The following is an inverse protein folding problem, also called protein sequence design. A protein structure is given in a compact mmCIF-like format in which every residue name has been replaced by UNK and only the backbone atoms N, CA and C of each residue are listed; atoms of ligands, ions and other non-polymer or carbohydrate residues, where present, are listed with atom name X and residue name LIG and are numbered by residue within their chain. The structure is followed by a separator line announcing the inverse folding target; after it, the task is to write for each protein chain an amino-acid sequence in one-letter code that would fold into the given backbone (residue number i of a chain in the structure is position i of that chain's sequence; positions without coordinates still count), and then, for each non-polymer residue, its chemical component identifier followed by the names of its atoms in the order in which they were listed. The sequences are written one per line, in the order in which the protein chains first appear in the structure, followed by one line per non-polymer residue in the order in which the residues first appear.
data_IF_534439566693
#
_entry.id   IF_534439566693
#
_cell.length_a   1.000
_cell.length_b   1.000
_cell.length_c   1.000
_cell.angle_alpha   90.00
_cell.angle_beta   90.00
_cell.angle_gamma   90.00
#
_symmetry.space_group_name_H-M   'P 1'
#
loop_
_entity.id
_entity.type
_entity.pdbx_description
1 polymer ?
#
# COMPACT_ATOMS: atom_id res chain seq x y z
N UNK A 1 -45.27 -14.77 -11.89
CA UNK A 1 -43.96 -14.84 -12.00
C UNK A 1 -43.65 -13.74 -12.17
N UNK A 2 -43.28 -12.59 -10.48
CA UNK A 2 -43.28 -11.27 -10.67
C UNK A 2 -41.73 -10.99 -10.76
N UNK A 3 -41.34 -10.54 -11.63
CA UNK A 3 -40.09 -10.03 -12.03
C UNK A 3 -39.21 -8.95 -11.41
N UNK A 4 -39.53 -8.71 -9.91
CA UNK A 4 -39.11 -7.41 -9.11
C UNK A 4 -37.68 -6.87 -10.01
N UNK A 5 -38.25 -5.69 -10.60
CA UNK A 5 -37.30 -4.99 -11.65
C UNK A 5 -35.92 -4.32 -10.50
N UNK A 6 -34.88 -4.92 -10.77
CA UNK A 6 -34.09 -4.27 -9.54
C UNK A 6 -33.56 -2.90 -9.83
N UNK A 7 -33.55 -2.13 -8.49
CA UNK A 7 -33.27 -0.51 -9.00
C UNK A 7 -32.42 -0.31 -10.02
N UNK A 8 -32.76 0.54 -10.86
CA UNK A 8 -32.04 1.22 -12.01
C UNK A 8 -30.57 1.86 -11.16
N UNK A 9 -30.26 1.48 -10.64
CA UNK A 9 -28.74 2.44 -9.64
C UNK A 9 -28.59 3.53 -10.57
N UNK A 10 -28.35 4.74 -9.90
CA UNK A 10 -27.71 6.26 -10.72
C UNK A 10 -26.32 5.89 -10.58
N UNK A 11 -25.82 5.26 -11.52
CA UNK A 11 -24.13 5.48 -11.62
C UNK A 11 -23.92 6.99 -11.52
N UNK A 12 -23.23 7.69 -10.64
CA UNK A 12 -23.07 9.13 -10.62
C UNK A 12 -21.61 9.41 -10.30
N UNK A 13 -20.80 9.62 -10.98
CA UNK A 13 -19.29 10.61 -10.81
C UNK A 13 -18.82 11.04 -9.40
N UNK A 14 -19.95 11.42 -8.61
CA UNK A 14 -19.54 11.80 -7.46
C UNK A 14 -19.47 10.66 -6.68
N UNK A 15 -20.31 9.07 -6.61
CA UNK A 15 -19.76 8.32 -5.97
C UNK A 15 -18.49 6.89 -5.98
N UNK A 16 -18.03 7.40 -7.18
CA UNK A 16 -16.48 6.26 -7.32
C UNK A 16 -15.47 7.67 -6.80
N UNK A 17 -16.20 8.54 -7.50
CA UNK A 17 -14.97 9.85 -6.92
C UNK A 17 -14.92 10.03 -4.99
N UNK A 18 -16.25 9.92 -3.99
CA UNK A 18 -16.22 9.75 -2.77
C UNK A 18 -15.51 8.55 -2.11
N UNK A 19 -15.31 7.42 -3.05
CA UNK A 19 -14.84 6.16 -2.59
C UNK A 19 -13.50 6.28 -2.97
N UNK A 20 -12.77 6.61 -4.12
CA UNK A 20 -11.22 7.05 -3.69
C UNK A 20 -10.75 7.84 -3.02
N UNK A 21 -11.58 9.38 -2.97
CA UNK A 21 -10.78 10.18 -1.65
C UNK A 21 -11.21 9.45 -0.36
N UNK A 22 -12.03 8.80 -0.19
CA UNK A 22 -11.98 7.59 1.43
C UNK A 22 -10.63 6.75 1.19
N UNK A 23 -9.78 6.10 -0.25
CA UNK A 23 -9.14 5.45 0.04
C UNK A 23 -7.53 6.09 0.17
N UNK A 24 -8.03 7.46 -0.19
CA UNK A 24 -6.68 8.26 -0.45
C UNK A 24 -6.49 8.81 1.72
N UNK A 25 -7.97 9.15 2.11
CA UNK A 25 -7.87 9.73 3.43
C UNK A 25 -7.36 8.56 4.06
N UNK A 26 -8.03 7.26 4.03
CA UNK A 26 -7.08 5.97 4.91
C UNK A 26 -5.48 5.53 4.78
N UNK A 27 -4.90 6.15 3.27
CA UNK A 27 -3.93 6.06 2.71
C UNK A 27 -2.83 6.99 3.98
N UNK A 28 -3.56 8.55 4.06
CA UNK A 28 -2.97 9.41 5.12
C UNK A 28 -2.50 9.02 6.17
N UNK A 29 -3.54 7.83 6.90
CA UNK A 29 -3.54 7.51 8.35
C UNK A 29 -1.85 6.26 8.59
N UNK A 30 -1.69 5.88 7.23
CA UNK A 30 -0.51 4.96 7.27
C UNK A 30 0.79 5.74 6.80
N UNK A 31 0.94 7.19 6.08
CA UNK A 31 1.89 7.34 5.79
C UNK A 31 2.44 9.11 6.70
N UNK A 32 1.34 9.37 7.72
CA UNK A 32 1.52 10.18 8.63
C UNK A 32 2.69 10.16 9.72
N UNK A 33 2.55 8.93 10.15
CA UNK A 33 4.04 8.18 10.69
C UNK A 33 5.24 9.03 10.90
N UNK A 34 5.96 8.64 9.52
CA UNK A 34 7.00 8.25 9.14
C UNK A 34 7.34 9.84 9.14
N UNK A 35 6.91 10.96 8.78
CA UNK A 35 8.07 12.42 9.48
C UNK A 35 7.82 12.82 10.54
N UNK A 36 6.61 12.16 11.25
CA UNK A 36 6.47 12.49 12.98
C UNK A 36 7.28 11.58 13.82
N UNK A 37 8.09 10.18 12.97
CA UNK A 37 8.62 9.32 14.21
C UNK A 37 9.74 9.88 14.84
N UNK A 38 10.49 10.26 14.66
CA UNK A 38 11.49 11.10 14.95
C UNK A 38 11.08 11.66 16.36
N UNK A 39 10.38 13.22 15.98
CA UNK A 39 9.60 13.52 16.94
C UNK A 39 8.99 12.91 18.06
N UNK A 40 8.40 11.73 17.84
CA UNK A 40 7.34 11.31 18.57
C UNK A 40 8.49 9.84 19.15
N UNK A 41 9.38 9.38 18.63
CA UNK A 41 10.63 8.38 19.17
C UNK A 41 11.33 9.25 20.55
N UNK A 42 11.86 10.65 20.61
CA UNK A 42 12.14 11.67 20.99
C UNK A 42 11.17 11.57 22.98
N UNK A 43 10.23 12.52 22.37
CA UNK A 43 9.33 12.29 23.46
C UNK A 43 8.47 11.13 23.99
N UNK A 44 8.27 10.14 23.16
CA UNK A 44 8.09 8.50 24.11
C UNK A 44 9.34 7.33 24.46
N UNK A 45 10.57 8.07 24.34
CA UNK A 45 11.28 7.27 24.65
C UNK A 45 11.85 5.87 24.16
N UNK A 46 11.82 5.33 22.63
CA UNK A 46 11.55 3.93 22.49
C UNK A 46 12.55 3.95 21.58
N UNK A 47 12.41 2.90 21.61
CA UNK A 47 13.82 2.33 20.55
C UNK A 47 13.55 2.20 19.05
N UNK A 48 14.67 2.49 18.07
CA UNK A 48 14.68 1.93 16.64
C UNK A 48 13.92 0.97 16.07
N UNK A 49 14.08 -0.29 16.88
CA UNK A 49 13.16 -1.50 16.28
C UNK A 49 12.07 -1.58 17.10
N UNK A 50 11.59 -0.41 17.83
CA UNK A 50 10.19 -0.23 17.82
C UNK A 50 9.15 0.32 17.45
N UNK A 51 10.36 1.43 16.59
CA UNK A 51 9.89 2.50 15.65
C UNK A 51 9.80 1.68 13.92
N UNK A 52 10.52 1.00 13.87
CA UNK A 52 10.30 0.47 13.05
C UNK A 52 8.76 -0.75 12.75
N UNK A 53 8.42 -1.23 14.40
CA UNK A 53 7.33 -2.34 14.67
C UNK A 53 6.47 -1.11 14.22
N UNK A 54 6.24 0.46 14.58
CA UNK A 54 5.38 1.22 14.77
C UNK A 54 4.98 1.59 13.41
N UNK A 55 6.30 1.47 12.79
CA UNK A 55 5.43 2.05 11.23
C UNK A 55 5.17 0.58 10.24
N UNK A 56 5.42 -0.64 10.74
CA UNK A 56 5.02 -2.11 10.08
C UNK A 56 3.45 -2.13 10.55
N UNK A 57 3.14 -2.06 11.92
CA UNK A 57 1.99 -2.50 12.49
C UNK A 57 0.81 -2.35 12.11
N UNK A 58 0.26 -0.75 11.43
CA UNK A 58 -0.69 -0.96 10.53
C UNK A 58 -0.99 -2.07 9.57
N UNK A 59 -0.37 -2.48 9.05
CA UNK A 59 -0.37 -3.89 7.74
C UNK A 59 -0.93 -4.95 8.51
N UNK A 60 -0.32 -5.28 10.20
CA UNK A 60 -0.85 -6.40 10.70
C UNK A 60 -2.61 -7.23 9.96
N UNK A 61 -3.36 -6.20 10.36
CA UNK A 61 -4.68 -5.92 9.71
C UNK A 61 -4.71 -6.84 8.37
N UNK A 62 -3.75 -6.06 7.42
CA UNK A 62 -3.83 -6.82 6.28
C UNK A 62 -3.12 -8.40 5.47
N UNK A 63 -2.23 -8.61 6.84
CA UNK A 63 -1.57 -10.17 6.88
C UNK A 63 -2.39 -10.59 7.34
N UNK A 64 -3.31 -10.71 8.17
CA UNK A 64 -4.41 -11.51 8.58
C UNK A 64 -5.65 -11.67 8.16
N UNK A 65 -6.08 -10.22 7.45
CA UNK A 65 -7.21 -10.09 7.03
C UNK A 65 -7.61 -9.92 5.62
N UNK A 66 -6.69 -9.97 4.73
CA UNK A 66 -6.53 -9.83 3.53
C UNK A 66 -8.17 -10.84 2.94
N UNK A 67 -7.57 -12.40 3.25
CA UNK A 67 -8.95 -13.21 2.74
C UNK A 67 -10.26 -13.14 3.52
N UNK A 68 -9.96 -12.68 4.84
CA UNK A 68 -11.24 -12.66 5.85
C UNK A 68 -12.15 -11.56 5.38
N UNK A 69 -11.51 -10.41 5.26
CA UNK A 69 -12.25 -8.87 4.65
C UNK A 69 -13.00 -9.58 3.69
N UNK A 70 -11.79 -10.17 3.19
CA UNK A 70 -12.63 -10.59 0.99
C UNK A 70 -13.99 -11.28 1.87
N UNK A 71 -14.15 -12.65 2.56
CA UNK A 71 -15.36 -13.74 2.87
C UNK A 71 -16.17 -12.41 3.70
N UNK A 72 -15.73 -11.00 4.48
CA UNK A 72 -16.79 -10.37 4.92
C UNK A 72 -17.46 -9.23 4.18
N UNK A 73 -17.04 -9.56 3.20
CA UNK A 73 -18.03 -8.36 1.76
C UNK A 73 -19.08 -9.55 1.63
N UNK A 74 -18.91 -11.02 1.74
CA UNK A 74 -20.45 -11.68 1.18
C UNK A 74 -20.96 -11.76 2.49
N UNK A 75 -20.88 -11.28 4.12
CA UNK A 75 -21.22 -11.63 4.73
C UNK A 75 -22.19 -9.53 4.91
N UNK A 76 -21.38 -8.89 5.23
CA UNK A 76 -21.59 -7.34 4.85
C UNK A 76 -21.34 -6.67 3.79
N UNK A 77 -22.54 -5.58 3.78
CA UNK A 77 -22.32 -5.48 2.37
C UNK A 77 -21.02 -4.32 2.38
N UNK A 78 -20.21 -4.06 1.17
CA UNK A 78 -19.25 -3.20 0.83
C UNK A 78 -19.21 -1.71 1.17
N UNK A 79 -20.32 -1.18 1.21
CA UNK A 79 -20.81 0.27 1.65
C UNK A 79 -20.47 -0.37 3.04
N UNK A 80 -21.57 -0.83 3.99
CA UNK A 80 -21.21 -1.09 5.63
C UNK A 80 -19.65 -1.47 5.97
N UNK A 81 -18.91 -1.73 5.48
CA UNK A 81 -17.67 -2.37 5.40
C UNK A 81 -16.31 -1.30 5.30
N UNK A 82 -17.03 -0.38 4.05
CA UNK A 82 -16.41 1.07 4.13
C UNK A 82 -16.38 1.92 5.22
N UNK A 83 -17.71 2.20 5.62
CA UNK A 83 -18.22 3.34 6.89
C UNK A 83 -17.25 2.47 8.11
N UNK A 84 -17.34 1.49 8.48
CA UNK A 84 -16.61 1.07 9.51
C UNK A 84 -15.06 1.14 9.26
N UNK A 85 -14.66 0.92 8.37
CA UNK A 85 -13.11 1.16 8.22
C UNK A 85 -13.22 2.80 8.50
N UNK A 86 -13.98 3.41 7.99
CA UNK A 86 -14.08 4.75 8.06
C UNK A 86 -13.54 5.33 9.80
N UNK A 87 -14.77 4.39 10.54
CA UNK A 87 -15.05 4.69 11.73
C UNK A 87 -13.64 4.06 13.05
N UNK A 88 -13.11 3.26 12.46
CA UNK A 88 -11.97 2.71 13.17
C UNK A 88 -10.61 3.70 12.70
N UNK A 89 -10.80 4.03 11.49
CA UNK A 89 -9.31 5.40 11.35
C UNK A 89 -9.77 6.25 12.49
N UNK A 90 -11.39 6.90 12.25
CA UNK A 90 -11.04 7.99 13.06
C UNK A 90 -10.88 7.47 14.85
N UNK A 91 -11.81 6.64 15.15
CA UNK A 91 -11.21 6.18 16.76
C UNK A 91 -9.98 5.83 16.94
N UNK A 92 -9.07 5.06 15.96
CA UNK A 92 -7.37 4.63 16.20
C UNK A 92 -6.89 6.19 15.80
N UNK A 93 -7.10 7.22 15.26
CA UNK A 93 -6.39 8.29 14.89
C UNK A 93 -6.80 9.45 16.18
N UNK A 94 -7.53 9.27 17.10
CA UNK A 94 -8.28 10.13 17.65
C UNK A 94 -7.27 9.72 19.34
N UNK A 95 -7.60 8.11 19.13
CA UNK A 95 -7.47 7.92 20.70
C UNK A 95 -5.18 7.59 20.04
N UNK A 96 -5.34 7.58 19.22
CA UNK A 96 -3.64 7.51 18.81
C UNK A 96 -2.95 9.22 19.22
N UNK A 97 -3.44 10.46 18.97
CA UNK A 97 -3.35 11.71 19.27
C UNK A 97 -3.49 11.84 20.77
N UNK A 98 -4.38 11.16 21.46
CA UNK A 98 -4.37 11.50 22.87
C UNK A 98 -3.24 10.51 23.71
N UNK A 99 -2.78 9.55 23.27
CA UNK A 99 -1.72 8.88 23.90
C UNK A 99 -0.40 9.42 24.07
N UNK A 100 0.22 8.94 25.39
CA UNK A 100 1.03 9.17 25.92
C UNK A 100 1.78 8.27 26.47
N UNK A 101 2.04 7.18 25.56
CA UNK A 101 3.08 6.13 26.25
C UNK A 101 2.56 4.88 24.69
N UNK A 102 3.99 4.38 24.59
CA UNK A 102 4.50 4.39 23.30
C UNK A 102 3.58 3.02 22.72
N UNK A 103 3.29 1.95 23.98
CA UNK A 103 2.10 0.42 23.31
C UNK A 103 0.98 1.09 23.24
N UNK A 104 0.35 2.11 23.61
CA UNK A 104 -0.82 3.01 23.38
C UNK A 104 -1.27 3.00 22.09
N UNK A 105 0.44 3.77 21.65
CA UNK A 105 0.30 4.07 20.16
C UNK A 105 0.19 3.12 19.34
N UNK A 106 1.04 2.23 20.10
CA UNK A 106 0.91 1.18 19.04
C UNK A 106 -0.33 0.36 19.05
N UNK A 107 -1.19 0.10 19.77
CA UNK A 107 -2.54 -0.25 19.64
C UNK A 107 -3.74 0.12 19.11
N UNK A 108 -3.35 1.73 19.08
CA UNK A 108 -4.32 2.74 17.99
C UNK A 108 -3.94 2.47 16.78
N UNK A 109 -2.54 1.70 16.54
CA UNK A 109 -1.74 1.80 14.96
C UNK A 109 -2.62 0.42 14.40
N UNK A 110 -2.99 -0.02 15.38
CA UNK A 110 -3.48 -1.71 14.88
C UNK A 110 -4.61 -1.55 14.85
N UNK A 111 -5.88 -0.53 15.34
CA UNK A 111 -6.98 0.09 14.86
C UNK A 111 -7.23 0.49 13.66
N UNK A 112 -6.29 1.52 13.45
CA UNK A 112 -6.23 2.34 11.87
C UNK A 112 -5.56 1.09 11.10
N UNK A 113 -4.96 -0.04 11.06
CA UNK A 113 -4.60 -0.72 10.42
C UNK A 113 -5.87 -1.74 9.79
N UNK A 114 -6.36 -1.89 10.45
CA UNK A 114 -8.37 -2.42 10.43
C UNK A 114 -9.38 -1.58 9.48
N UNK A 115 -8.63 -0.46 9.75
CA UNK A 115 -9.79 1.05 9.45
C UNK A 115 -9.08 0.53 7.71
N UNK A 116 -7.66 0.56 7.25
CA UNK A 116 -6.88 1.03 6.37
C UNK A 116 -7.74 -0.21 5.22
N UNK A 117 -7.62 -1.76 6.16
CA UNK A 117 -7.63 -2.74 4.75
C UNK A 117 -9.35 -2.83 4.55
N UNK A 118 -9.87 -2.41 5.92
CA UNK A 118 -11.36 -2.77 5.45
C UNK A 118 -11.88 -1.83 4.34
N UNK A 119 -11.14 -0.16 4.40
CA UNK A 119 -11.57 0.88 3.27
C UNK A 119 -11.01 0.63 1.70
N UNK A 120 -9.93 -0.08 2.14
CA UNK A 120 -8.99 -0.26 0.66
C UNK A 120 -9.28 -1.82 0.04
N UNK A 121 -9.82 -2.51 0.79
CA UNK A 121 -10.35 -4.00 -0.08
C UNK A 121 -11.83 -3.73 -0.70
N UNK A 122 -12.33 -2.99 -0.05
CA UNK A 122 -13.48 -3.07 -0.71
C UNK A 122 -13.62 -1.42 -1.87
N UNK A 123 -12.90 -1.11 -1.75
CA UNK A 123 -12.20 0.33 -3.07
C UNK A 123 -13.25 -0.24 -4.28
N UNK A 124 -12.39 -1.32 -5.06
CA UNK A 124 -12.22 -1.26 -6.08
C UNK A 124 -13.66 -1.99 -6.98
N UNK A 125 -14.39 -2.61 -5.85
CA UNK A 125 -15.47 -2.85 -5.85
C UNK A 125 -16.40 -1.74 -5.89
N UNK A 126 -16.37 -1.14 -5.08
CA UNK A 126 -17.47 0.22 -4.90
C UNK A 126 -17.05 1.12 -6.46
N UNK A 127 -15.81 1.26 -6.68
CA UNK A 127 -15.49 2.08 -7.91
C UNK A 127 -16.15 1.47 -8.68
N UNK A 128 -16.27 0.36 -9.41
CA UNK A 128 -16.12 -0.07 -10.47
C UNK A 128 -17.57 -0.47 -10.49
N UNK A 129 -18.64 -0.57 -9.41
CA UNK A 129 -19.92 -0.69 -8.94
C UNK A 129 -20.65 0.58 -9.23
N UNK A 130 -20.06 1.95 -9.08
CA UNK A 130 -20.85 3.10 -8.97
C UNK A 130 -20.21 4.21 -10.57
N UNK A 131 -19.01 4.27 -10.90
CA UNK A 131 -18.61 4.40 -11.97
C UNK A 131 -19.38 4.23 -13.61
N UNK A 132 -19.91 5.63 -13.85
CA UNK A 132 -20.43 5.21 -15.26
C UNK A 132 -19.53 4.17 -16.45
N UNK A 133 -20.01 3.73 -16.93
CA UNK A 133 -19.15 3.00 -18.23
C UNK A 133 -18.43 4.11 -18.56
N UNK A 134 -19.18 5.10 -19.07
CA UNK A 134 -17.69 5.92 -20.26
C UNK A 134 -17.00 6.25 -19.08
N UNK A 135 -16.82 6.22 -18.03
CA UNK A 135 -15.76 7.17 -16.97
C UNK A 135 -15.08 5.70 -16.49
N UNK A 136 -15.66 4.40 -16.80
CA UNK A 136 -14.53 3.11 -15.62
C UNK A 136 -13.58 3.03 -16.01
N UNK A 137 -12.96 3.43 -17.05
CA UNK A 137 -11.40 3.14 -17.07
C UNK A 137 -10.30 4.29 -16.38
N UNK A 138 -10.67 5.54 -16.22
CA UNK A 138 -10.87 6.88 -15.47
C UNK A 138 -10.76 6.61 -13.96
N UNK A 139 -12.60 5.55 -13.50
CA UNK A 139 -12.01 5.92 -12.18
C UNK A 139 -11.14 4.55 -11.50
N UNK A 140 -11.43 3.47 -12.11
CA UNK A 140 -10.15 2.59 -12.39
C UNK A 140 -8.66 2.98 -11.97
N UNK A 141 -8.20 3.97 -12.45
CA UNK A 141 -7.52 4.50 -12.68
C UNK A 141 -6.98 5.53 -11.81
N UNK A 142 -7.89 6.23 -11.61
CA UNK A 142 -7.81 7.18 -10.10
C UNK A 142 -8.04 6.07 -8.95
N UNK A 143 -8.38 4.66 -8.73
CA UNK A 143 -8.08 4.05 -7.84
C UNK A 143 -7.09 3.53 -7.72
N UNK A 144 -6.26 3.29 -8.63
CA UNK A 144 -4.94 2.93 -8.66
C UNK A 144 -3.80 4.03 -8.67
N UNK A 145 -3.88 5.05 -8.65
CA UNK A 145 -3.16 5.90 -8.07
C UNK A 145 -3.64 6.60 -6.81
N UNK A 146 -4.72 6.22 -5.90
CA UNK A 146 -4.65 6.69 -4.81
C UNK A 146 -3.36 6.69 -3.58
N UNK A 147 -2.92 5.33 -3.30
CA UNK A 147 -1.65 5.01 -2.60
C UNK A 147 -0.79 6.31 -2.30
N UNK A 148 -0.13 6.04 -4.25
CA UNK A 148 0.74 7.54 -4.42
C UNK A 148 0.55 8.60 -3.91
N UNK A 149 -0.97 9.62 -4.08
CA UNK A 149 -1.24 10.50 -3.49
C UNK A 149 -1.42 10.79 -2.25
N UNK A 150 -1.90 9.43 -1.91
CA UNK A 150 -1.92 9.39 0.11
C UNK A 150 -0.61 9.42 0.72
N UNK A 151 0.48 8.67 -0.14
CA UNK A 151 1.65 8.60 0.51
C UNK A 151 2.28 10.29 0.15
N UNK A 152 1.98 10.53 -1.26
CA UNK A 152 2.70 12.42 -1.44
C UNK A 152 1.94 13.20 -0.26
N UNK A 153 1.07 12.98 -0.20
CA UNK A 153 -0.44 13.89 0.71
C UNK A 153 -0.10 14.08 2.02
N UNK A 154 0.20 12.95 2.25
CA UNK A 154 0.28 12.32 3.94
C UNK A 154 1.73 12.49 4.57
N UNK A 155 2.88 12.32 3.45
CA UNK A 155 4.32 12.87 4.02
C UNK A 155 4.08 14.55 3.92
N UNK A 156 3.80 14.81 2.74
CA UNK A 156 4.13 16.51 2.68
C UNK A 156 3.04 16.84 3.86
N UNK A 157 2.04 16.92 3.88
CA UNK A 157 1.47 17.62 4.86
C UNK A 157 1.76 17.53 6.25
N UNK A 158 2.23 16.23 6.91
CA UNK A 158 2.83 16.10 7.95
C UNK A 158 3.86 16.66 8.48
N UNK A 159 4.76 16.86 7.29
CA UNK A 159 6.12 17.47 7.64
C UNK A 159 5.88 18.97 7.36
N UNK A 160 4.89 19.63 6.87
CA UNK A 160 4.61 20.86 7.30
C UNK A 160 4.01 21.32 8.37
N UNK A 161 3.04 20.51 9.19
CA UNK A 161 2.16 20.97 10.05
C UNK A 161 3.14 20.69 11.23
N UNK A 162 3.79 19.91 11.12
CA UNK A 162 4.67 19.45 12.50
C UNK A 162 5.69 20.66 12.68
N UNK A 163 5.78 21.88 11.81
CA UNK A 163 6.21 23.39 12.15
C UNK A 163 5.80 23.98 13.04
N UNK A 164 4.65 23.59 13.31
CA UNK A 164 3.36 24.49 13.60
C UNK A 164 2.77 24.26 14.97
N UNK A 165 2.58 22.86 14.72
CA UNK A 165 1.68 22.04 16.31
C UNK A 165 1.89 20.63 16.02
N UNK A 166 1.94 19.80 17.27
CA UNK A 166 1.89 18.60 17.84
C UNK A 166 1.64 17.70 16.98
N UNK A 167 2.72 16.77 16.88
CA UNK A 167 2.01 15.18 16.03
C UNK A 167 0.54 15.07 16.61
N UNK A 168 0.53 14.83 17.97
CA UNK A 168 -0.99 15.05 18.81
C UNK A 168 -1.96 15.78 18.09
N UNK A 169 -1.84 17.07 17.93
CA UNK A 169 -3.07 17.73 17.35
C UNK A 169 -3.26 16.76 15.92
N UNK A 170 -2.25 16.48 15.01
CA UNK A 170 -2.04 16.44 13.80
C UNK A 170 -3.33 15.14 13.75
N UNK A 171 -2.97 14.27 14.59
CA UNK A 171 -3.65 12.73 14.60
C UNK A 171 -5.16 12.83 14.94
N UNK A 172 -5.42 14.48 15.72
CA UNK A 172 -7.00 14.69 15.56
C UNK A 172 -7.65 15.54 14.81
N UNK A 173 -6.38 15.81 14.07
CA UNK A 173 -7.22 16.90 12.92
C UNK A 173 -7.65 16.15 11.86
N UNK A 174 -6.60 14.90 11.46
CA UNK A 174 -6.64 13.26 10.52
C UNK A 174 -8.13 12.77 11.09
N UNK A 175 -8.38 12.75 12.29
CA UNK A 175 -9.12 11.62 13.04
C UNK A 175 -11.02 13.02 12.25
N UNK A 176 -10.63 14.09 12.74
CA UNK A 176 -11.82 15.29 12.23
C UNK A 176 -11.92 15.45 10.65
N UNK A 177 -11.04 15.12 9.77
CA UNK A 177 -10.85 14.92 8.23
C UNK A 177 -11.28 13.68 7.46
N UNK A 178 -10.99 12.67 8.32
CA UNK A 178 -11.57 11.27 7.89
C UNK A 178 -12.88 11.40 8.26
N UNK A 179 -13.52 11.78 9.30
CA UNK A 179 -15.23 12.28 9.27
C UNK A 179 -16.11 12.52 8.02
N UNK A 180 -15.22 13.65 7.01
CA UNK A 180 -16.26 14.18 6.32
C UNK A 180 -16.68 13.05 4.92
N UNK A 181 -15.69 12.09 4.64
CA UNK A 181 -16.10 11.12 3.59
C UNK A 181 -17.46 10.05 4.59
N UNK A 182 -17.46 10.02 5.79
CA UNK A 182 -18.75 9.01 6.26
C UNK A 182 -19.98 9.69 5.59
N UNK A 183 -20.50 11.28 5.66
CA UNK A 183 -21.79 11.59 5.55
C UNK A 183 -22.34 11.28 4.07
N UNK A 184 -20.85 11.52 3.19
CA UNK A 184 -20.70 11.19 1.58
C UNK A 184 -21.15 10.00 1.22
N UNK A 185 -20.50 9.30 1.89
CA UNK A 185 -20.69 7.95 1.34
C UNK A 185 -22.28 7.53 1.83
N UNK A 186 -22.58 8.04 2.99
CA UNK A 186 -24.53 7.68 3.77
C UNK A 186 -24.97 8.24 2.00
N UNK A 187 -24.54 9.58 1.86
CA UNK A 187 -25.81 10.09 1.00
C UNK A 187 -25.35 9.61 -0.67
N UNK A 188 -24.19 9.47 -0.89
CA UNK A 188 -24.12 9.03 -2.40
C UNK A 188 -23.47 7.66 -2.98
N UNK A 189 -22.89 6.96 -2.18
CA UNK A 189 -22.39 5.22 -2.36
C UNK A 189 -23.72 4.74 -2.45
N UNK A 190 -24.73 4.10 -3.35
CA UNK A 190 -25.92 3.69 -2.56
C UNK A 190 -25.57 2.22 -1.96
N UNK A 191 -26.99 1.60 -1.46
CA UNK A 191 -26.22 0.36 -0.53
C UNK A 191 -26.03 -1.15 -1.94
N UNK A 192 -25.38 -1.84 -2.05
CA UNK A 192 -24.88 -2.65 -2.13
C UNK A 192 -26.00 -4.21 -1.20
N UNK A 193 -26.19 -5.27 -1.78
CA UNK A 193 -26.41 -6.46 -1.36
C UNK A 193 -25.75 -7.36 -1.37
N UNK A 194 -25.61 -7.70 0.50
CA UNK A 194 -24.37 -9.21 0.46
C UNK A 194 -24.74 -10.20 -0.36
N UNK A 195 -23.95 -11.26 -1.20
CA UNK A 195 -23.95 -12.24 -1.68
C UNK A 195 -24.90 -13.92 -0.83
N UNK A 196 -25.23 -13.48 0.72
CA UNK A 196 -25.84 -14.11 1.02
C UNK A 196 -25.11 -15.60 1.44
N UNK A 197 -25.67 -16.41 2.47
CA UNK A 197 -24.95 -17.77 3.05
C UNK A 197 -24.75 -18.83 2.11
N UNK A 198 -25.68 -19.12 1.09
CA UNK A 198 -25.25 -20.01 -0.13
C UNK A 198 -23.70 -19.35 -0.78
N UNK A 199 -23.61 -18.47 -1.10
CA UNK A 199 -22.52 -17.83 -1.88
C UNK A 199 -21.23 -18.25 -0.85
N UNK A 200 -21.71 -18.02 0.53
CA UNK A 200 -20.35 -17.99 1.17
C UNK A 200 -19.55 -19.52 0.69
N UNK A 201 -20.41 -20.51 1.09
CA UNK A 201 -19.65 -21.61 1.52
C UNK A 201 -19.17 -21.87 -0.41
N UNK A 202 -19.49 -21.60 -1.51
CA UNK A 202 -18.86 -21.94 -2.72
C UNK A 202 -17.45 -20.51 -2.78
N UNK A 203 -17.63 -19.71 -2.19
CA UNK A 203 -16.28 -18.57 -2.22
C UNK A 203 -15.59 -19.38 -1.02
N UNK A 204 -15.45 -19.97 -0.40
CA UNK A 204 -14.86 -20.33 0.44
C UNK A 204 -14.23 -21.41 -0.03
N UNK A 205 -14.54 -22.32 -0.91
CA UNK A 205 -14.40 -23.62 -1.99
C UNK A 205 -13.40 -23.16 -2.82
N UNK A 206 -13.80 -21.98 -3.34
CA UNK A 206 -12.97 -21.47 -4.51
C UNK A 206 -11.83 -21.16 -4.11
N UNK A 207 -11.75 -20.08 -3.10
CA UNK A 207 -10.67 -19.85 -1.94
C UNK A 207 -9.67 -21.15 -1.79
N UNK A 208 -10.37 -21.95 -1.23
CA UNK A 208 -9.52 -23.08 -1.13
C UNK A 208 -8.33 -23.17 -1.78
N UNK A 209 -9.07 -23.56 -3.06
CA UNK A 209 -8.44 -23.61 -4.52
C UNK A 209 -7.28 -22.92 -4.68
N UNK A 210 -7.68 -21.32 -4.82
CA UNK A 210 -6.62 -20.55 -4.83
C UNK A 210 -5.48 -20.49 -3.73
N UNK A 211 -5.51 -20.80 -3.02
CA UNK A 211 -4.61 -20.66 -1.53
C UNK A 211 -3.32 -22.23 -1.62
N UNK A 212 -4.08 -23.24 -2.37
CA UNK A 212 -3.47 -24.38 -2.91
C UNK A 212 -2.56 -23.80 -4.41
N UNK A 213 -2.78 -22.75 -4.70
CA UNK A 213 -1.96 -22.52 -6.00
C UNK A 213 -0.59 -21.77 -5.93
N UNK A 214 0.40 -22.75 -6.51
CA UNK A 214 1.91 -22.22 -5.85
C UNK A 214 2.10 -21.17 -6.53
N UNK A 215 1.79 -20.87 -8.19
CA UNK A 215 1.97 -19.34 -8.71
C UNK A 215 1.21 -18.44 -8.34
N UNK A 216 0.24 -18.00 -7.59
CA UNK A 216 -0.42 -17.22 -6.49
C UNK A 216 0.54 -17.03 -5.47
N UNK A 217 1.04 -17.46 -4.88
CA UNK A 217 1.93 -17.46 -4.05
C UNK A 217 3.58 -17.26 -4.21
N UNK A 218 4.30 -17.76 -5.79
CA UNK A 218 5.12 -17.36 -5.70
C UNK A 218 4.78 -15.49 -6.36
N UNK A 219 3.55 -15.58 -6.71
CA UNK A 219 3.62 -13.73 -6.89
C UNK A 219 3.13 -12.86 -6.07
N UNK A 220 2.92 -13.53 -4.78
CA UNK A 220 2.86 -12.16 -3.86
C UNK A 220 3.80 -12.84 -3.39
N UNK A 221 5.04 -13.76 -3.02
CA UNK A 221 6.17 -13.41 -2.71
C UNK A 221 7.08 -12.26 -3.32
N UNK A 222 7.23 -12.34 -4.63
CA UNK A 222 7.64 -11.16 -5.77
C UNK A 222 7.01 -10.23 -4.77
N UNK A 223 5.97 -9.44 -4.55
CA UNK A 223 5.58 -8.58 -4.23
C UNK A 223 5.99 -8.27 -2.85
N UNK A 224 5.98 -9.22 -1.90
CA UNK A 224 6.36 -9.13 -0.81
C UNK A 224 8.03 -8.77 -0.55
N UNK A 225 8.80 -9.64 -1.77
CA UNK A 225 10.00 -8.94 -1.94
C UNK A 225 10.40 -6.93 -2.27
N UNK A 226 9.47 -6.63 -2.93
CA UNK A 226 9.32 -5.49 -3.41
C UNK A 226 8.89 -4.48 -1.93
N UNK A 227 7.99 -4.90 -1.74
CA UNK A 227 7.22 -4.15 -0.26
C UNK A 227 8.42 -3.47 0.92
N UNK A 228 9.10 -5.12 1.13
CA UNK A 228 10.28 -5.19 1.98
C UNK A 228 11.12 -3.98 1.82
N UNK A 229 11.33 -3.78 0.76
CA UNK A 229 12.28 -2.63 0.37
C UNK A 229 11.82 -1.28 0.37
N UNK A 230 11.07 -1.22 0.11
CA UNK A 230 10.32 0.00 -0.39
C UNK A 230 9.86 0.66 0.92
N UNK A 231 9.37 -0.29 1.93
CA UNK A 231 8.61 0.28 3.39
C UNK A 231 9.58 0.79 4.20
N UNK A 232 10.70 -0.29 4.25
CA UNK A 232 11.75 0.11 4.86
C UNK A 232 12.77 1.00 4.74
N UNK A 233 13.04 1.52 3.17
CA UNK A 233 13.59 2.77 3.06
C UNK A 233 12.83 3.93 3.09
N UNK A 234 11.35 4.14 2.80
CA UNK A 234 10.71 5.00 2.43
C UNK A 234 9.80 5.47 4.00
N UNK A 235 9.49 4.43 4.41
CA UNK A 235 9.59 4.78 6.33
C UNK A 235 10.40 5.04 6.72
N UNK A 236 11.84 5.28 6.97
CA UNK A 236 12.84 5.72 7.53
C UNK A 236 13.81 6.65 7.17
N UNK A 237 13.04 7.17 5.64
CA UNK A 237 13.73 8.19 4.71
C UNK A 237 13.98 9.74 5.58
N UNK A 238 13.03 10.10 6.06
CA UNK A 238 12.72 11.52 7.22
C UNK A 238 13.82 11.42 8.42
N UNK A 239 13.98 10.01 8.80
CA UNK A 239 14.75 10.12 10.24
C UNK A 239 16.12 9.45 9.27
N UNK A 240 16.84 8.91 8.23
CA UNK A 240 17.72 8.74 7.63
C UNK A 240 18.79 9.76 7.18
N UNK A 241 17.38 10.81 6.60
CA UNK A 241 17.79 12.46 6.46
C UNK A 241 18.07 13.07 7.66
N UNK A 242 17.38 13.29 8.78
CA UNK A 242 17.92 13.95 9.76
C UNK A 242 19.41 13.65 10.62
N UNK A 243 19.34 12.29 10.41
CA UNK A 243 20.66 11.54 10.87
C UNK A 243 21.92 12.65 10.06
N UNK A 244 21.43 12.96 8.54
CA UNK A 244 22.39 13.32 7.88
C UNK A 244 22.54 15.49 8.16
N UNK A 245 21.66 15.62 9.04
CA UNK A 245 21.64 17.26 9.13
C UNK A 245 20.85 17.55 8.74
N UNK A 246 19.78 17.29 7.97
CA UNK A 246 18.64 17.59 7.29
C UNK A 246 17.62 18.21 8.32
N UNK A 247 17.13 19.16 7.91
CA UNK A 247 15.68 19.67 9.19
C UNK A 247 14.52 18.47 9.09
N UNK A 248 14.14 18.13 9.73
CA UNK A 248 12.83 17.30 9.81
C UNK A 248 11.99 17.73 8.71
N UNK A 249 11.54 19.04 8.54
CA UNK A 249 10.89 19.17 7.27
C UNK A 249 11.39 18.80 6.06
N UNK A 250 12.83 19.25 5.85
CA UNK A 250 13.32 18.95 3.98
C UNK A 250 13.43 17.37 4.17
N UNK A 251 13.81 16.64 5.44
CA UNK A 251 13.81 15.01 5.18
C UNK A 251 12.26 14.83 4.84
N UNK A 252 11.79 14.89 5.29
CA UNK A 252 9.65 15.22 5.06
C UNK A 252 9.18 16.02 3.89
N UNK A 253 9.94 16.49 3.38
CA UNK A 253 9.40 17.31 2.14
C UNK A 253 9.99 16.26 0.48
N UNK A 254 11.70 15.62 0.79
CA UNK A 254 12.60 14.89 -0.09
C UNK A 254 11.16 13.95 0.14
N UNK A 255 11.31 12.75 1.31
CA UNK A 255 10.63 11.83 1.54
C UNK A 255 8.85 11.91 0.59
N UNK A 256 8.36 13.04 0.60
CA UNK A 256 7.30 13.07 -0.08
C UNK A 256 7.09 13.27 -1.44
N UNK A 257 8.78 13.82 -2.13
CA UNK A 257 8.76 13.72 -3.48
C UNK A 257 9.40 11.95 -3.99
N UNK A 258 9.95 11.45 -3.17
CA UNK A 258 10.34 10.18 -3.54
C UNK A 258 8.80 9.41 -3.40
N UNK A 259 8.41 9.59 -2.56
CA UNK A 259 6.54 9.16 -2.85
C UNK A 259 6.15 9.54 -4.12
N UNK A 260 5.88 10.77 -4.40
CA UNK A 260 5.40 10.83 -5.93
C UNK A 260 5.82 10.26 -6.42
N UNK A 261 7.28 10.41 -6.60
CA UNK A 261 7.69 9.40 -7.56
C UNK A 261 7.32 8.30 -7.86
N UNK A 262 7.32 7.53 -6.75
CA UNK A 262 6.27 5.73 -7.32
C UNK A 262 5.56 6.04 -7.71
N UNK A 263 4.38 6.79 -7.83
CA UNK A 263 3.23 7.13 -8.78
C UNK A 263 3.38 7.41 -10.27
N UNK A 264 4.67 8.68 -9.99
CA UNK A 264 4.53 8.61 -11.70
C UNK A 264 5.03 7.10 -12.57
N UNK A 265 6.18 6.63 -11.40
CA UNK A 265 6.79 5.27 -11.96
C UNK A 265 5.69 4.49 -12.40
N UNK A 266 4.48 4.04 -11.48
CA UNK A 266 3.25 3.37 -11.68
C UNK A 266 2.64 3.65 -13.06
N UNK A 267 2.52 4.92 -13.49
CA UNK A 267 2.06 5.58 -14.28
C UNK A 267 2.80 5.18 -15.54
N UNK A 268 3.85 5.14 -15.80
CA UNK A 268 4.78 5.21 -16.79
C UNK A 268 5.11 3.11 -16.62
N UNK A 269 4.87 2.48 -15.85
CA UNK A 269 5.26 1.26 -15.98
C UNK A 269 3.65 0.52 -16.81
N UNK A 270 2.29 1.28 -16.35
CA UNK A 270 1.23 0.80 -16.78
C UNK A 270 1.08 1.63 -17.95
N UNK A 271 1.78 2.57 -18.66
CA UNK A 271 1.58 2.71 -19.86
C UNK A 271 2.71 1.68 -20.91
N UNK A 272 3.92 1.54 -20.86
CA UNK A 272 4.68 0.62 -21.17
C UNK A 272 3.63 -0.41 -20.74
N UNK A 273 3.28 -1.02 -20.36
CA UNK A 273 2.37 -2.84 -20.11
C UNK A 273 0.93 -2.41 -20.90
N UNK A 274 0.17 -1.22 -21.13
CA UNK A 274 -0.45 -1.13 -22.13
C UNK A 274 0.17 -0.80 -23.78
N UNK A 275 1.09 -0.46 -23.74
CA UNK A 275 1.69 -0.97 -25.36
C UNK A 275 2.74 -1.80 -25.39
N UNK A 276 2.32 -2.89 -24.86
CA UNK A 276 2.69 -4.41 -25.11
C UNK A 276 4.08 -4.98 -24.42
N UNK A 277 4.51 -3.88 -23.38
CA UNK A 277 5.90 -4.48 -22.28
C UNK A 277 5.56 -5.67 -22.13
N UNK A 278 7.27 -6.66 -21.96
CA UNK A 278 6.50 -8.00 -21.23
C UNK A 278 6.66 -7.61 -20.10
N UNK A 279 5.69 -8.35 -18.86
CA UNK A 279 5.60 -8.35 -17.61
C UNK A 279 6.91 -9.25 -17.21
N UNK A 280 7.36 -9.98 -17.45
CA UNK A 280 8.80 -10.20 -16.68
C UNK A 280 9.92 -9.60 -17.06
N UNK A 281 10.14 -9.10 -18.21
CA UNK A 281 11.23 -7.98 -17.90
C UNK A 281 10.90 -6.52 -17.28
N UNK A 282 9.62 -6.32 -17.24
CA UNK A 282 9.30 -5.15 -16.35
C UNK A 282 9.56 -5.48 -14.94
N UNK A 283 9.32 -6.51 -14.43
CA UNK A 283 9.49 -6.88 -13.02
C UNK A 283 11.26 -7.29 -12.89
N UNK A 284 12.04 -7.71 -14.14
CA UNK A 284 13.56 -8.29 -13.57
C UNK A 284 14.15 -6.35 -13.66
N UNK A 285 13.96 -5.70 -14.58
CA UNK A 285 14.23 -4.18 -14.67
C UNK A 285 13.74 -3.23 -13.13
N UNK A 286 12.77 -3.64 -12.84
CA UNK A 286 12.28 -3.37 -11.53
C UNK A 286 12.98 -3.63 -10.51
N UNK A 287 13.39 -4.93 -10.53
CA UNK A 287 14.48 -5.46 -9.33
C UNK A 287 16.17 -4.97 -9.49
N UNK A 288 16.52 -4.63 -11.13
CA UNK A 288 17.43 -4.52 -10.95
C UNK A 288 18.47 -3.12 -10.81
N UNK A 289 16.81 -2.43 -11.37
CA UNK A 289 16.87 -0.83 -10.46
C UNK A 289 16.93 -0.39 -9.93
N UNK A 290 16.28 -1.07 -8.47
CA UNK A 290 15.81 -1.24 -7.06
C UNK A 290 17.37 -1.27 -6.66
N UNK A 291 18.19 -2.25 -7.02
CA UNK A 291 18.86 -2.45 -6.17
C UNK A 291 20.15 -1.83 -6.72
N UNK A 292 20.30 -1.86 -7.76
CA UNK A 292 21.53 -0.14 -8.08
C UNK A 292 21.26 0.37 -7.50
N UNK A 293 20.05 1.23 -7.77
CA UNK A 293 20.21 2.66 -6.75
C UNK A 293 20.09 2.85 -5.46
N UNK A 294 19.24 1.34 -4.73
CA UNK A 294 19.49 1.42 -3.61
C UNK A 294 21.37 1.07 -2.70
N UNK A 295 21.95 0.36 -3.87
CA UNK A 295 23.63 0.63 -3.84
C UNK A 295 24.31 1.86 -3.83
N UNK A 296 23.70 2.86 -5.02
CA UNK A 296 24.27 3.97 -4.97
C UNK A 296 23.75 5.01 -4.06
N UNK A 297 22.28 4.34 -3.00
CA UNK A 297 21.88 5.14 -1.77
C UNK A 297 22.63 5.39 -0.85
N UNK A 298 23.44 3.89 -0.52
CA UNK A 298 23.38 3.60 0.87
C UNK A 298 24.97 2.91 1.08
N UNK A 299 25.77 2.80 0.34
CA UNK A 299 26.86 2.75 -0.40
C UNK A 299 27.96 3.38 0.46
N UNK A 300 27.59 4.59 -0.09
CA UNK A 300 28.25 5.95 -0.30
C UNK A 300 28.30 6.95 0.88
N UNK A 301 29.53 7.54 1.47
CA UNK A 301 29.34 8.36 2.21
C UNK A 301 29.36 9.72 1.83
N UNK A 302 28.15 10.68 1.23
CA UNK A 302 27.90 11.54 0.67
C UNK A 302 28.14 12.71 1.55
N UNK A 303 29.12 13.78 0.98
CA UNK A 303 29.05 15.09 1.71
C UNK A 303 27.57 15.22 1.01
N UNK A 304 28.05 16.50 2.34
CA UNK A 304 26.43 17.65 2.19
C UNK A 304 26.49 18.45 0.82
N UNK A 305 27.46 18.73 0.29
CA UNK A 305 27.13 18.82 -1.25
C UNK A 305 26.80 18.24 -2.45
N UNK A 306 27.16 16.62 -2.24
CA UNK A 306 26.64 15.76 -2.96
C UNK A 306 25.76 14.91 -2.36
N UNK A 307 24.86 15.08 -1.19
CA UNK A 307 23.30 14.89 -0.83
C UNK A 307 22.58 14.42 -1.95
N UNK A 308 22.22 15.82 -3.26
CA UNK A 308 21.20 15.46 -4.02
C UNK A 308 21.45 14.06 -4.56
N UNK A 309 22.99 13.67 -5.18
CA UNK A 309 23.10 12.33 -5.98
C UNK A 309 22.03 11.32 -4.88
N UNK A 310 22.03 10.93 -3.76
CA UNK A 310 21.60 10.13 -3.10
C UNK A 310 20.18 10.38 -2.84
N UNK A 311 19.37 11.35 -3.07
CA UNK A 311 17.88 12.04 -3.25
C UNK A 311 17.65 11.56 -4.23
N UNK A 312 18.25 11.88 -5.58
CA UNK A 312 18.25 11.34 -6.86
C UNK A 312 17.94 9.75 -7.02
N UNK A 313 18.91 9.00 -6.48
CA UNK A 313 19.14 7.52 -6.50
C UNK A 313 18.14 7.20 -5.91
N UNK A 314 17.42 7.11 -4.36
CA UNK A 314 16.21 7.24 -3.73
C UNK A 314 15.04 7.21 -4.65
N UNK A 315 15.10 8.08 -4.97
CA UNK A 315 13.75 8.91 -6.05
C UNK A 315 13.93 8.10 -7.15
N UNK A 316 15.03 7.56 -7.55
CA UNK A 316 14.52 6.49 -8.83
C UNK A 316 14.57 5.02 -8.25
N UNK A 317 14.98 4.88 -6.96
CA UNK A 317 14.87 3.36 -6.39
C UNK A 317 13.33 3.08 -6.19
N UNK A 318 12.69 4.44 -5.74
CA UNK A 318 11.22 4.47 -5.35
C UNK A 318 10.13 4.11 -6.95
N UNK A 319 10.39 5.41 -7.81
CA UNK A 319 9.92 5.32 -9.37
C UNK A 319 9.84 3.83 -9.57
N UNK A 320 11.41 3.33 -9.78
CA UNK A 320 11.63 1.78 -10.73
C UNK A 320 10.83 0.97 -9.58
N UNK A 321 10.80 1.05 -8.39
CA UNK A 321 10.02 0.05 -7.95
C UNK A 321 8.64 -0.58 -8.11
N UNK A 322 7.83 0.74 -8.61
CA UNK A 322 6.36 0.89 -8.66
C UNK A 322 6.26 -0.17 -10.41
N UNK A 323 7.21 -0.35 -11.04
CA UNK A 323 6.97 -1.13 -12.00
C UNK A 323 6.56 -2.45 -11.38
N UNK A 324 6.48 -3.19 -10.46
CA UNK A 324 6.51 -4.51 -9.33
C UNK A 324 5.09 -4.61 -9.09
N UNK A 325 4.41 -3.26 -8.23
CA UNK A 325 3.17 -3.50 -7.97
C UNK A 325 2.12 -3.58 -9.21
N UNK A 326 2.20 -2.86 -10.05
CA UNK A 326 1.76 -2.26 -11.34
C UNK A 326 1.58 -3.31 -12.63
N UNK A 327 2.90 -4.37 -12.68
CA UNK A 327 3.19 -5.38 -12.82
C UNK A 327 2.11 -6.67 -12.28
N UNK A 328 2.66 -7.03 -10.53
CA UNK A 328 1.82 -7.83 -10.40
C UNK A 328 -0.21 -7.54 -10.45
N UNK A 329 -0.42 -6.41 -9.87
CA UNK A 329 -1.88 -6.23 -10.31
C UNK A 329 -2.41 -6.47 -11.26
N UNK A 330 -1.95 -6.14 -12.44
CA UNK A 330 -2.19 -7.05 -13.83
C UNK A 330 -1.95 -8.23 -13.70
N UNK A 331 -1.20 -8.76 -14.07
CA UNK A 331 -1.34 -10.19 -14.00
C UNK A 331 -2.09 -11.28 -12.73
N UNK A 332 -2.51 -10.84 -11.33
CA UNK A 332 -2.81 -11.33 -10.59
C UNK A 332 -4.14 -12.09 -11.10
N UNK A 333 -5.09 -11.02 -12.27
CA UNK A 333 -6.45 -11.75 -12.45
C UNK A 333 -6.29 -13.07 -13.28
N UNK A 334 -5.32 -13.00 -14.27
CA UNK A 334 -4.80 -14.45 -15.12
C UNK A 334 -4.28 -15.50 -14.04
N UNK A 335 -4.05 -15.18 -12.74
CA UNK A 335 -3.45 -16.13 -12.20
C UNK A 335 -3.65 -16.88 -10.87
N UNK A 336 -5.60 -16.35 -11.48
CA UNK A 336 -6.19 -17.62 -10.87
C UNK A 336 -6.74 -18.67 -11.19
N UNK A 337 -6.33 -20.01 -10.44
CA UNK A 337 -6.26 -21.05 -10.64
C UNK A 337 -7.84 -21.42 -11.43
N UNK A 338 -7.95 -22.39 -12.47
CA UNK A 338 -9.16 -23.32 -12.77
C UNK A 338 -10.01 -23.28 -11.63
N UNK A 339 -11.35 -22.79 -11.42
CA UNK A 339 -12.17 -23.06 -10.44
C UNK A 339 -11.64 -22.68 -9.24
N UNK A 340 -10.98 -21.47 -8.93
CA UNK A 340 -10.44 -20.51 -7.92
C UNK A 340 -11.18 -19.13 -8.65
N UNK A 341 -10.76 -18.30 -7.36
CA UNK A 341 -11.36 -16.44 -7.69
C UNK A 341 -9.93 -15.70 -7.77
N UNK A 342 -10.47 -15.11 -8.54
CA UNK A 342 -9.30 -13.80 -9.11
C UNK A 342 -9.41 -12.42 -7.58
N UNK A 343 -10.58 -12.46 -7.06
CA UNK A 343 -10.53 -12.12 -5.66
C UNK A 343 -9.38 -12.91 -4.87
N UNK A 344 -9.62 -14.04 -4.55
CA UNK A 344 -9.15 -14.71 -3.45
C UNK A 344 -7.57 -14.59 -4.06
N UNK A 345 -7.03 -14.49 -5.63
CA UNK A 345 -5.56 -14.30 -5.77
C UNK A 345 -5.30 -12.98 -5.43
N UNK A 346 -5.93 -12.12 -5.86
CA UNK A 346 -5.09 -10.73 -5.20
C UNK A 346 -5.29 -10.54 -3.67
N UNK A 347 -6.48 -11.08 -2.93
CA UNK A 347 -5.89 -11.10 -1.45
C UNK A 347 -4.85 -11.86 -0.78
N UNK A 348 -4.45 -12.83 -1.51
CA UNK A 348 -3.33 -13.47 -1.15
C UNK A 348 -2.25 -13.08 -1.30
N UNK A 349 -2.21 -12.40 -2.83
CA UNK A 349 -0.92 -11.80 -2.96
C UNK A 349 -0.98 -10.09 -2.38
N UNK A 350 -1.93 -9.64 -1.50
CA UNK A 350 -2.23 -8.19 -0.85
C UNK A 350 -1.56 -8.85 0.88
N UNK A 351 -1.98 -10.14 1.17
CA UNK A 351 -1.52 -10.27 2.03
C UNK A 351 0.38 -10.84 2.41
N UNK A 352 0.61 -10.97 1.17
CA UNK A 352 2.15 -11.08 1.77
C UNK A 352 2.43 -9.84 0.91
N UNK A 353 2.08 -9.15 0.22
CA UNK A 353 2.35 -7.40 0.61
C UNK A 353 2.81 -6.63 1.79
N UNK A 354 1.44 -7.09 2.32
CA UNK A 354 1.44 -6.88 3.80
C UNK A 354 2.79 -7.27 4.56
N UNK A 355 2.83 -8.03 4.81
CA UNK A 355 3.66 -9.54 5.57
C UNK A 355 5.06 -8.42 4.84
N UNK A 356 5.28 -8.06 3.84
CA UNK A 356 6.36 -7.49 3.37
C UNK A 356 6.56 -5.96 3.86
N UNK A 357 5.65 -5.27 4.27
CA UNK A 357 5.79 -4.05 4.43
C UNK A 357 5.28 -4.01 6.05
N UNK A 358 5.27 -4.80 6.70
CA UNK A 358 5.25 -5.32 8.11
C UNK A 358 7.03 -5.35 8.64
N UNK A 359 7.47 -6.27 7.68
CA UNK A 359 8.40 -6.83 8.17
C UNK A 359 10.13 -6.20 8.13
N UNK A 360 9.82 -4.73 6.86
CA UNK A 360 10.79 -4.41 6.10
C UNK A 360 11.09 -3.26 7.15
N UNK A 361 10.60 -2.67 7.73
CA UNK A 361 10.63 -1.38 8.84
C UNK A 361 11.55 -1.81 9.81
N UNK A 362 11.24 -3.26 10.37
CA UNK A 362 11.52 -4.28 11.28
C UNK A 362 13.08 -4.51 11.31
N UNK A 363 13.32 -5.08 9.74
CA UNK A 363 14.41 -5.95 9.59
C UNK A 363 15.49 -4.22 8.99
N UNK A 364 15.13 -3.60 8.54
CA UNK A 364 16.16 -2.50 8.69
C UNK A 364 16.47 -1.52 9.87
N UNK A 365 15.54 -1.54 10.53
CA UNK A 365 15.79 -1.27 12.19
C UNK A 365 17.00 -1.67 12.89
N UNK A 366 16.37 -3.35 13.11
CA UNK A 366 17.28 -4.25 13.47
C UNK A 366 18.43 -4.39 12.41
N UNK A 367 19.28 -4.16 11.65
CA UNK A 367 20.42 -3.81 11.07
C UNK A 367 20.53 -2.43 11.28
N UNK A 368 20.31 -1.85 11.20
CA UNK A 368 20.57 -0.57 11.93
C UNK A 368 21.44 -0.25 13.23
N UNK A 369 20.07 -0.90 13.97
CA UNK A 369 21.06 -1.17 15.36
C UNK A 369 22.42 -1.69 15.76
N UNK A 370 22.06 -2.79 14.76
CA UNK A 370 23.53 -4.01 15.06
C UNK A 370 24.95 -3.30 14.08
N UNK A 371 24.32 -2.57 13.09
CA UNK A 371 25.77 -2.12 12.46
C UNK A 371 26.10 -0.49 13.10
N UNK A 372 25.18 0.23 14.02
CA UNK A 372 25.41 1.24 13.96
C UNK A 372 24.85 2.36 13.29
N UNK A 373 24.17 2.45 11.83
CA UNK A 373 24.01 3.13 11.02
C UNK A 373 22.81 2.75 9.95
N UNK A 374 22.79 3.43 8.79
CA UNK A 374 21.75 2.88 7.62
C UNK A 374 22.79 2.45 6.78
N UNK A 375 23.92 2.57 6.41
CA UNK A 375 25.17 2.66 5.55
C UNK A 375 25.11 0.89 4.76
N UNK A 376 24.68 -0.16 6.15
CA UNK A 376 24.33 -1.71 5.53
C UNK A 376 22.30 -2.05 4.93
N UNK A 377 21.92 -0.91 4.77
CA UNK A 377 20.61 -1.07 3.79
C UNK A 377 21.05 -1.63 2.92
N UNK A 378 21.43 -1.65 1.85
CA UNK A 378 21.64 -2.11 0.72
C UNK A 378 21.95 -3.47 0.71
N UNK A 379 22.20 -4.32 1.87
CA UNK A 379 22.07 -5.71 2.08
C UNK A 379 20.92 -6.29 1.59
N UNK A 380 19.97 -5.21 2.79
CA UNK A 380 18.70 -5.84 2.69
C UNK A 380 17.88 -6.11 1.41
N UNK A 381 17.93 -4.86 0.88
CA UNK A 381 17.47 -4.39 -0.24
C UNK A 381 18.07 -5.10 -1.25
N UNK A 382 19.04 -5.38 -1.65
CA UNK A 382 19.81 -5.76 -2.81
C UNK A 382 19.49 -7.32 -2.69
N UNK A 383 19.82 -8.37 -1.59
CA UNK A 383 18.94 -9.45 -1.11
C UNK A 383 17.96 -9.80 -1.44
N UNK A 384 16.81 -9.17 -0.96
CA UNK A 384 15.34 -9.13 -1.49
C UNK A 384 14.80 -8.75 -3.09
N UNK A 385 15.71 -7.91 -3.61
CA UNK A 385 15.89 -7.81 -5.48
C UNK A 385 16.38 -9.34 -5.68
N UNK A 386 17.18 -9.91 -5.23
CA UNK A 386 17.66 -11.03 -5.73
C UNK A 386 16.66 -12.16 -5.63
N UNK A 387 16.59 -12.25 -4.62
CA UNK A 387 14.96 -13.40 -4.42
C UNK A 387 13.84 -12.73 -5.43
N UNK A 388 13.55 -11.67 -5.52
CA UNK A 388 12.58 -11.21 -6.53
C UNK A 388 12.65 -11.77 -7.81
N UNK A 389 13.90 -11.31 -8.38
CA UNK A 389 14.64 -11.67 -9.59
C UNK A 389 14.58 -12.93 -9.94
N UNK A 390 14.60 -14.15 -8.96
CA UNK A 390 14.84 -15.63 -9.18
C UNK A 390 13.17 -16.34 -9.15
N UNK A 391 12.30 -15.43 -8.24
CA UNK A 391 10.99 -15.99 -8.39
C UNK A 391 10.29 -15.57 -9.25
N UNK A 392 10.94 -14.73 -9.69
CA UNK A 392 10.53 -13.93 -11.22
C UNK A 392 10.81 -14.94 -12.68
N UNK A 393 12.45 -15.39 -12.31
CA UNK A 393 12.88 -16.62 -13.57
C UNK A 393 11.91 -17.67 -13.17
N UNK A 394 11.51 -18.32 -12.11
CA UNK A 394 11.35 -19.52 -11.74
C UNK A 394 9.73 -19.06 -11.80
N UNK A 395 8.74 -18.52 -11.85
CA UNK A 395 7.79 -18.27 -12.08
C UNK A 395 7.25 -18.21 -13.89
N UNK A 396 7.81 -17.81 -14.71
CA UNK A 396 8.28 -17.75 -15.65
C UNK A 396 8.55 -19.32 -16.68
N UNK A 397 9.31 -19.73 -15.90
CA UNK A 397 9.68 -21.41 -16.75
C UNK A 397 8.50 -22.15 -16.71
N UNK A 398 7.22 -22.06 -15.81
CA UNK A 398 6.27 -22.62 -15.10
C UNK A 398 4.96 -22.34 -16.33
N UNK A 399 5.23 -22.55 -17.62
CA UNK A 399 3.74 -22.45 -18.82
C UNK A 399 3.37 -20.86 -18.36
N UNK A 400 3.70 -20.28 -18.59
CA UNK A 400 4.21 -18.36 -18.56
C UNK A 400 2.56 -17.53 -18.47
N UNK A 401 1.93 -16.83 -16.92
CA UNK A 401 1.35 -15.92 -16.50
C UNK A 401 1.42 -14.78 -17.76
N UNK A 402 2.74 -14.79 -17.88
CA UNK A 402 2.94 -13.59 -19.17
C UNK A 402 3.18 -13.79 -20.47
N UNK A 403 2.32 -15.05 -21.25
CA UNK A 403 2.25 -15.44 -22.58
C UNK A 403 0.69 -14.86 -22.96
N UNK A 404 0.00 -15.23 -21.99
CA UNK A 404 -1.45 -14.74 -21.92
C UNK A 404 -1.50 -12.91 -22.53
N UNK A 405 -0.17 -12.42 -21.91
CA UNK A 405 -0.69 -11.05 -22.01
C UNK A 405 -0.75 -10.59 -23.15
N UNK A 406 0.32 -11.36 -24.37
CA UNK A 406 0.73 -11.49 -25.49
C UNK A 406 -0.25 -11.44 -26.62
N UNK A 407 -1.11 -12.81 -26.16
CA UNK A 407 -2.14 -13.09 -27.39
C UNK A 407 -3.57 -12.04 -26.92
N UNK A 408 -3.77 -11.10 -26.97
CA UNK A 408 -5.19 -10.71 -26.52
C UNK A 408 -4.99 -9.49 -27.79
N UNK A 409 -3.70 -8.99 -28.13
CA UNK A 409 -2.84 -8.10 -28.93
C UNK A 409 -3.62 -8.72 -30.76
N UNK A 410 -3.93 -9.54 -31.03
CA UNK A 410 -3.67 -10.14 -32.09
C UNK A 410 -5.40 -10.19 -32.95
#
# INVERSE_FOLDING_TARGET
VSTASQPVQQRTNIAWIIVVASGVVAGLHIWKLAPALPVIQEQLGFSLLFAGTLLGVVQIAGMIGGLAVSLLSEVISQRRTLLLGLLLLVSGSALGGASQDAYVLLATRIVEGAGVIMTTVMGPGLVRWHAPLKNLNMAVGWWAAYMGMATFLGVFSTALVLQHMSWSTWWWILAVLTLLPIPLVLKFVGPDTPAGASGMREAARRIGITAKSGRVWVSGLIFGCYTVQWMAVVGFLPTIYEGFGLSPVTGGLVTAVVGGLNAVGAIISGSLLHWGANGRTMLLVGFILMAVTSTLTFVFDYPPQLLWIQMVAVGLFSMSGATIPTTMTRVAVDLAPAGGSAPASMGLIQQLFNIGNFTGPMLLAGIATLTGGWSSTWWITCGFALVGILLTIGLSRRNSPFAAMNSHQG
#
